data_IF_968406947118
#
_entry.id   IF_968406947118
#
_cell.length_a   1.000
_cell.length_b   1.000
_cell.length_c   1.000
_cell.angle_alpha   90.00
_cell.angle_beta   90.00
_cell.angle_gamma   90.00
#
_symmetry.space_group_name_H-M   'P 1'
#
loop_
_entity.id
_entity.type
_entity.pdbx_description
1 polymer ?
#
# COMPACT_ATOMS: atom_id res chain seq x y z
N UNK A 1 22.92 -12.72 19.65
CA UNK A 1 22.07 -13.93 19.20
C UNK A 1 20.67 -13.15 19.18
N UNK A 2 20.15 -12.17 17.97
CA UNK A 2 19.63 -11.27 18.53
C UNK A 2 17.79 -11.32 18.29
N UNK A 3 17.12 -11.51 19.42
CA UNK A 3 15.84 -12.04 19.51
C UNK A 3 15.03 -11.08 18.46
N UNK A 4 14.43 -11.62 17.41
CA UNK A 4 13.79 -10.18 16.33
C UNK A 4 12.42 -10.58 17.62
N UNK A 5 12.00 -9.11 17.74
CA UNK A 5 10.81 -8.78 18.58
C UNK A 5 9.66 -8.67 17.87
N UNK A 6 8.78 -9.29 17.06
CA UNK A 6 7.87 -9.36 16.84
C UNK A 6 6.76 -8.79 16.21
N UNK A 7 6.61 -7.42 17.53
CA UNK A 7 5.78 -6.47 17.70
C UNK A 7 5.88 -5.49 17.33
N UNK A 8 6.79 -4.95 16.17
CA UNK A 8 6.72 -4.13 15.75
C UNK A 8 5.88 -4.07 14.46
N UNK A 9 4.86 -3.88 13.93
CA UNK A 9 3.93 -4.06 12.73
C UNK A 9 4.38 -2.89 11.96
N UNK A 10 5.45 -2.93 11.36
CA UNK A 10 5.86 -1.28 10.40
C UNK A 10 4.67 -1.25 9.70
N UNK A 11 3.98 0.31 10.46
CA UNK A 11 2.91 0.49 9.83
C UNK A 11 3.99 1.69 8.55
N UNK A 12 4.09 1.40 7.50
CA UNK A 12 4.52 2.74 6.60
C UNK A 12 3.18 4.02 6.01
N UNK A 13 3.29 4.54 6.31
CA UNK A 13 2.53 5.70 5.39
C UNK A 13 2.83 6.02 4.42
N UNK A 14 1.51 5.87 3.81
CA UNK A 14 1.92 6.32 1.81
C UNK A 14 2.79 6.80 1.61
N UNK A 15 2.74 8.19 2.43
CA UNK A 15 3.75 9.70 1.90
C UNK A 15 5.26 8.98 1.87
N UNK A 16 5.50 7.72 3.04
CA UNK A 16 6.78 7.39 3.63
C UNK A 16 7.43 6.57 2.09
N UNK A 17 5.99 6.10 0.89
CA UNK A 17 7.22 5.49 0.01
C UNK A 17 6.92 6.55 -1.36
N UNK A 18 8.21 6.41 -1.65
CA UNK A 18 8.99 7.72 -2.43
C UNK A 18 8.02 7.19 -4.23
N UNK A 19 7.71 8.30 -4.47
CA UNK A 19 6.71 7.96 -5.74
C UNK A 19 7.69 7.66 -6.89
N UNK A 20 9.19 7.78 -6.53
CA UNK A 20 10.08 7.31 -7.99
C UNK A 20 11.15 6.17 -6.69
N UNK A 21 11.21 5.39 -7.99
CA UNK A 21 13.11 4.96 -7.06
C UNK A 21 13.89 4.55 -8.23
N UNK A 22 15.36 4.28 -7.88
CA UNK A 22 16.62 4.16 -8.99
C UNK A 22 17.14 2.82 -8.95
N UNK A 23 17.03 2.05 -9.31
CA UNK A 23 17.43 0.85 -9.80
C UNK A 23 18.37 0.83 -10.56
N UNK A 24 19.76 1.18 -10.59
CA UNK A 24 21.00 0.79 -11.63
C UNK A 24 20.62 2.04 -12.46
N UNK A 25 20.72 2.15 -13.37
CA UNK A 25 20.70 2.93 -14.42
C UNK A 25 18.85 3.36 -15.05
N UNK A 26 17.55 2.55 -14.40
CA UNK A 26 16.33 2.59 -14.55
C UNK A 26 15.74 3.16 -13.54
N UNK A 27 14.83 4.13 -14.23
CA UNK A 27 14.13 4.91 -13.39
C UNK A 27 12.89 4.35 -12.82
N UNK A 28 11.98 4.46 -11.83
CA UNK A 28 10.63 3.56 -11.92
C UNK A 28 9.91 4.47 -11.15
N UNK A 29 8.20 4.63 -11.74
CA UNK A 29 7.72 5.24 -10.84
C UNK A 29 6.33 4.78 -10.04
N UNK A 30 6.28 4.92 -9.27
CA UNK A 30 5.15 4.34 -8.10
C UNK A 30 3.90 4.91 -8.92
N UNK A 31 2.95 3.38 -9.28
CA UNK A 31 1.69 3.50 -10.46
C UNK A 31 0.65 3.01 -9.30
N UNK A 32 1.12 1.84 -8.39
CA UNK A 32 -0.30 1.28 -7.93
C UNK A 32 0.29 0.36 -6.04
N UNK A 33 -0.86 0.89 -5.20
CA UNK A 33 -0.17 0.10 -4.33
C UNK A 33 -1.72 -0.46 -3.43
N UNK A 34 -1.37 -1.54 -2.87
CA UNK A 34 -2.10 -2.42 -2.38
C UNK A 34 -2.27 -2.48 -0.97
N UNK A 35 -3.29 -1.98 -0.30
CA UNK A 35 -3.48 -1.90 1.53
C UNK A 35 -3.97 -3.07 1.83
N UNK A 36 -3.10 -3.30 2.78
CA UNK A 36 -4.88 -4.20 4.25
C UNK A 36 -5.16 -3.50 5.25
N UNK A 37 -6.87 -3.75 4.92
CA UNK A 37 -7.21 -3.12 5.85
C UNK A 37 -7.69 -4.13 6.99
N UNK A 38 -7.22 -4.03 7.86
CA UNK A 38 -7.68 -5.05 9.28
C UNK A 38 -9.31 -4.76 9.48
N UNK A 39 -9.76 -6.13 9.94
CA UNK A 39 -11.27 -6.40 10.12
C UNK A 39 -11.68 -5.36 11.14
N UNK A 40 -13.02 -4.94 11.34
CA UNK A 40 -13.64 -4.36 12.49
C UNK A 40 -13.95 -4.63 13.37
N UNK A 41 -13.26 -5.83 13.92
CA UNK A 41 -13.49 -6.86 15.11
C UNK A 41 -12.44 -8.44 15.29
N UNK A 42 -12.81 -8.96 16.29
CA UNK A 42 -12.08 -10.07 17.02
C UNK A 42 -11.79 -10.72 15.91
N UNK A 43 -13.42 -11.38 14.81
CA UNK A 43 -13.28 -12.64 13.92
C UNK A 43 -13.66 -12.31 12.94
N UNK A 44 -13.25 -11.03 12.22
CA UNK A 44 -13.81 -10.44 11.02
C UNK A 44 -12.17 -11.05 9.43
N UNK A 45 -13.11 -11.05 8.64
CA UNK A 45 -11.99 -11.58 7.21
C UNK A 45 -11.61 -9.66 6.91
N UNK A 46 -10.48 -9.52 7.30
CA UNK A 46 -9.56 -8.40 6.30
C UNK A 46 -9.82 -7.90 4.83
N UNK A 47 -9.84 -6.88 4.21
CA UNK A 47 -9.64 -6.67 3.75
C UNK A 47 -8.92 -5.96 2.57
N UNK A 48 -8.43 -5.75 1.47
CA UNK A 48 -7.71 -5.05 0.87
C UNK A 48 -8.24 -4.49 -0.44
N UNK A 49 -7.81 -2.98 0.00
CA UNK A 49 -8.47 -1.46 -1.01
C UNK A 49 -7.07 -1.69 -2.30
N UNK A 50 -7.02 -1.37 -3.55
CA UNK A 50 -5.89 -0.77 -4.50
C UNK A 50 -5.94 1.16 -4.27
N UNK A 51 -4.84 1.53 -4.37
CA UNK A 51 -4.56 2.60 -5.39
C UNK A 51 -3.89 3.01 -6.29
N UNK A 52 -4.31 3.31 -7.86
CA UNK A 52 -3.93 3.20 -9.22
C UNK A 52 -3.66 4.61 -9.27
N UNK A 53 -2.47 4.79 -10.08
CA UNK A 53 -2.30 5.59 -10.89
C UNK A 53 -2.46 6.11 -12.26
N UNK A 54 -3.52 6.94 -12.78
CA UNK A 54 -3.76 7.04 -13.94
C UNK A 54 -2.12 7.61 -14.86
N UNK A 55 -2.59 7.33 -15.84
CA UNK A 55 -1.62 8.47 -16.63
C UNK A 55 -1.66 9.84 -16.85
N UNK A 56 -2.67 10.67 -16.86
CA UNK A 56 -2.81 11.57 -16.27
C UNK A 56 -2.11 11.82 -14.98
N UNK A 57 -1.69 11.06 -14.16
CA UNK A 57 -1.32 11.25 -12.59
C UNK A 57 -2.05 11.59 -11.90
N UNK A 58 -3.17 11.32 -11.34
CA UNK A 58 -4.04 11.61 -11.07
C UNK A 58 -4.48 10.12 -10.28
N UNK A 59 -4.47 9.89 -8.73
CA UNK A 59 -4.43 9.09 -7.94
C UNK A 59 -6.00 8.56 -7.85
N UNK A 60 -6.48 7.15 -7.72
CA UNK A 60 -8.29 6.84 -7.89
C UNK A 60 -7.69 5.64 -6.83
N UNK A 61 -8.84 5.72 -6.11
CA UNK A 61 -8.74 4.68 -5.08
C UNK A 61 -9.55 3.31 -5.65
N UNK A 62 -9.65 2.21 -5.44
CA UNK A 62 -10.63 1.08 -6.07
C UNK A 62 -10.62 0.14 -4.28
N UNK A 63 -11.90 -0.04 -4.10
CA UNK A 63 -12.57 -0.74 -2.83
C UNK A 63 -13.17 -1.62 -3.46
N UNK A 64 -13.32 -2.82 -3.86
CA UNK A 64 -13.87 -3.68 -4.80
C UNK A 64 -15.00 -3.21 -5.85
N UNK A 65 -16.03 -3.20 -6.00
CA UNK A 65 -16.96 -3.04 -6.29
C UNK A 65 -17.79 -1.88 -6.41
N UNK A 66 -17.54 -0.83 -5.15
CA UNK A 66 -17.75 0.30 -4.19
C UNK A 66 -17.69 1.39 -5.76
N UNK A 67 -18.46 1.66 -6.28
CA UNK A 67 -18.74 2.90 -7.41
C UNK A 67 -19.28 4.07 -6.43
N UNK A 68 -18.11 4.77 -6.05
CA UNK A 68 -18.39 6.02 -5.57
C UNK A 68 -18.25 7.00 -6.90
#
# INVERSE_FOLDING_TARGET
MDTFNSNNTLMCYLNDVSEEISIESNKYRLTGITAYIEPSGLSGIGHYIAYVRRLSGQWEQHDDLTRT
#
